data_IF_879540123806
#
_entry.id   IF_879540123806
#
_cell.length_a   1.000
_cell.length_b   1.000
_cell.length_c   1.000
_cell.angle_alpha   90.00
_cell.angle_beta   90.00
_cell.angle_gamma   90.00
#
_symmetry.space_group_name_H-M   'P 1'
#
loop_
_entity.id
_entity.type
_entity.pdbx_description
1 polymer ?
#
# COMPACT_ATOMS: atom_id res chain seq x y z
N UNK A 1 20.13 20.08 -10.47
CA UNK A 1 19.63 18.82 -9.96
C UNK A 1 18.59 18.72 -10.53
N UNK A 2 17.91 17.24 -11.08
CA UNK A 2 16.40 18.07 -11.48
C UNK A 2 15.85 16.27 -10.80
N UNK A 3 14.92 16.42 -10.17
CA UNK A 3 13.85 15.57 -9.97
C UNK A 3 12.30 15.09 -10.14
N UNK A 4 11.81 14.15 -10.19
CA UNK A 4 10.52 13.53 -10.40
C UNK A 4 10.10 13.21 -8.87
N UNK A 5 8.91 13.50 -8.32
CA UNK A 5 8.45 13.09 -7.00
C UNK A 5 7.08 12.23 -7.31
N UNK A 6 7.63 10.68 -6.77
CA UNK A 6 6.77 9.79 -6.91
C UNK A 6 5.90 9.42 -5.61
N UNK A 7 4.56 9.29 -5.69
CA UNK A 7 3.22 9.04 -4.29
C UNK A 7 2.60 8.08 -4.60
N UNK A 8 2.15 7.79 -3.67
CA UNK A 8 1.00 6.25 -3.74
C UNK A 8 0.51 6.49 -2.56
N UNK A 9 -1.03 5.62 -2.46
CA UNK A 9 -1.61 5.22 -1.32
C UNK A 9 -1.18 3.92 -0.78
N UNK A 10 -1.28 3.80 0.48
CA UNK A 10 -1.46 2.26 1.04
C UNK A 10 -3.00 2.06 1.53
N UNK A 11 -3.40 2.80 1.15
CA UNK A 11 -5.05 1.95 1.41
C UNK A 11 -6.05 2.54 0.62
N UNK A 12 -7.50 2.11 0.79
CA UNK A 12 -8.88 2.83 0.18
C UNK A 12 -9.16 3.71 1.14
N UNK A 13 -8.64 3.50 2.11
CA UNK A 13 -9.84 4.57 3.52
C UNK A 13 -8.19 5.74 3.61
N UNK A 14 -7.59 6.23 3.02
CA UNK A 14 -6.28 7.40 2.60
C UNK A 14 -6.81 8.35 1.65
N UNK A 15 -7.18 9.04 1.71
CA UNK A 15 -8.05 10.34 0.93
C UNK A 15 -7.34 11.25 0.47
N UNK A 16 -7.35 11.52 -0.63
CA UNK A 16 -6.70 12.16 -1.49
C UNK A 16 -5.34 13.40 -0.71
N UNK A 17 -6.29 13.86 0.56
CA UNK A 17 -5.17 14.56 1.28
C UNK A 17 -4.28 14.36 2.10
N UNK A 18 -4.35 12.79 1.57
CA UNK A 18 -2.53 11.90 1.80
C UNK A 18 -1.74 12.25 0.88
N UNK A 19 -2.49 12.06 -0.61
CA UNK A 19 -1.25 12.61 -2.04
C UNK A 19 -0.99 13.77 -2.18
N UNK A 20 -1.50 14.38 -1.75
CA UNK A 20 -1.26 16.08 -1.37
C UNK A 20 -0.44 16.56 -0.25
N UNK A 21 -0.48 15.56 0.85
CA UNK A 21 0.58 16.35 2.03
C UNK A 21 1.64 15.94 1.50
N UNK A 22 2.01 14.41 0.80
CA UNK A 22 3.20 14.14 0.47
C UNK A 22 3.87 14.80 -0.63
N UNK A 23 3.33 15.28 -1.97
CA UNK A 23 3.75 16.07 -2.45
C UNK A 23 4.38 17.51 -2.09
N UNK A 24 3.54 17.74 -1.11
CA UNK A 24 4.18 19.52 -0.28
C UNK A 24 5.34 19.20 0.29
N UNK A 25 5.41 18.10 1.13
CA UNK A 25 6.35 17.93 1.67
C UNK A 25 7.61 17.38 0.60
N UNK A 26 7.50 16.45 0.20
CA UNK A 26 8.58 16.29 -1.07
C UNK A 26 9.36 17.81 -2.38
N UNK A 27 8.10 18.38 -2.30
CA UNK A 27 8.16 19.97 -2.95
C UNK A 27 9.22 20.95 -1.96
N UNK A 28 8.77 21.15 -0.74
CA UNK A 28 9.69 22.10 0.40
C UNK A 28 11.12 21.04 0.42
N UNK A 29 11.15 19.48 0.54
CA UNK A 29 12.48 19.15 0.83
C UNK A 29 13.20 19.53 -0.38
N UNK A 30 12.73 19.96 -1.92
CA UNK A 30 13.27 19.63 -3.33
C UNK A 30 13.84 21.53 -3.19
N UNK A 31 13.21 22.71 -2.67
CA UNK A 31 13.27 23.70 -2.02
C UNK A 31 14.45 24.30 -1.46
N UNK A 32 14.16 23.38 -0.82
CA UNK A 32 15.27 23.57 0.33
C UNK A 32 16.69 23.07 -0.21
N UNK A 33 17.12 22.48 -0.70
CA UNK A 33 18.08 21.18 -1.03
C UNK A 33 18.34 21.73 -2.68
N UNK A 34 17.69 23.10 -3.29
CA UNK A 34 18.13 23.39 -4.67
C UNK A 34 18.17 22.35 -6.20
N UNK A 35 16.88 21.81 -5.57
CA UNK A 35 16.86 20.65 -6.61
C UNK A 35 15.10 21.12 -7.45
N UNK A 36 15.62 20.85 -8.60
CA UNK A 36 14.22 21.43 -10.03
C UNK A 36 13.34 19.97 -9.60
N UNK A 37 12.01 20.36 -9.25
CA UNK A 37 11.10 19.11 -9.42
C UNK A 37 10.17 19.37 -11.09
N UNK A 38 10.54 18.23 -11.67
CA UNK A 38 10.23 18.50 -13.22
C UNK A 38 9.23 17.52 -13.54
N UNK A 39 8.73 16.81 -12.84
CA UNK A 39 7.17 16.08 -13.11
C UNK A 39 6.94 15.67 -11.88
N UNK A 40 5.90 14.71 -11.92
CA UNK A 40 5.52 14.02 -10.62
C UNK A 40 4.60 12.24 -11.14
N UNK A 41 4.73 10.93 -10.62
CA UNK A 41 3.90 10.18 -10.95
C UNK A 41 3.32 9.72 -9.56
N UNK A 42 2.06 9.10 -9.75
CA UNK A 42 1.22 8.99 -8.86
C UNK A 42 0.33 7.80 -8.98
N UNK A 43 0.79 6.81 -8.29
CA UNK A 43 -0.19 5.58 -8.82
C UNK A 43 -1.28 5.83 -6.97
N UNK A 44 -2.64 5.49 -7.86
CA UNK A 44 -3.91 5.55 -7.07
C UNK A 44 -4.23 3.96 -6.99
N UNK A 45 -4.51 3.61 -5.14
CA UNK A 45 -4.33 2.34 -5.00
C UNK A 45 -6.10 1.74 -6.06
N UNK A 46 -6.15 1.07 -6.46
CA UNK A 46 -7.10 0.85 -7.56
C UNK A 46 -7.61 -0.96 -6.78
N UNK A 47 -7.25 -1.67 -5.75
CA UNK A 47 -7.39 -2.86 -5.26
C UNK A 47 -6.47 -3.25 -4.55
N UNK A 48 -6.66 -3.35 -3.21
CA UNK A 48 -5.83 -4.81 -2.76
C UNK A 48 -4.96 -5.84 -2.81
N UNK A 49 -5.47 -6.53 -3.99
CA UNK A 49 -5.57 -7.51 -4.97
C UNK A 49 -4.16 -7.87 -5.79
N UNK A 50 -4.19 -6.12 -6.32
CA UNK A 50 -2.99 -6.03 -8.01
C UNK A 50 -2.17 -5.32 -7.86
N UNK A 51 -1.42 -5.55 -7.88
CA UNK A 51 0.40 -4.88 -7.52
C UNK A 51 0.60 -3.81 -8.93
N UNK A 52 -0.72 -3.06 -9.39
CA UNK A 52 -0.65 -2.46 -10.69
C UNK A 52 -0.28 -1.07 -10.02
N UNK A 53 1.01 -0.94 -10.85
CA UNK A 53 1.68 0.58 -9.96
C UNK A 53 2.39 0.93 -11.94
N UNK A 54 0.82 1.27 -12.94
CA UNK A 54 1.47 1.74 -14.06
C UNK A 54 2.89 2.73 -14.07
N UNK A 55 2.22 4.15 -12.93
CA UNK A 55 2.88 4.98 -12.84
C UNK A 55 4.19 4.65 -12.69
N UNK A 56 4.64 3.75 -11.49
CA UNK A 56 5.95 2.97 -11.30
C UNK A 56 6.44 3.15 -11.97
N UNK A 57 6.13 2.18 -12.85
CA UNK A 57 6.70 1.75 -13.84
C UNK A 57 7.27 2.25 -14.80
N UNK A 58 6.29 3.42 -15.24
CA UNK A 58 6.49 4.41 -16.33
C UNK A 58 7.68 5.21 -15.67
N UNK A 59 8.00 5.44 -14.60
CA UNK A 59 8.84 6.19 -13.79
C UNK A 59 10.33 5.77 -14.19
N UNK A 60 10.43 4.05 -13.62
CA UNK A 60 11.18 3.51 -14.14
C UNK A 60 12.01 3.70 -15.46
N UNK A 61 10.87 2.87 -16.35
CA UNK A 61 11.43 3.23 -17.88
C UNK A 61 12.19 4.84 -18.06
N UNK A 62 11.13 5.56 -17.18
CA UNK A 62 11.78 7.24 -17.96
C UNK A 62 12.84 7.38 -17.52
N UNK A 63 13.85 6.61 -16.46
CA UNK A 63 15.04 6.76 -15.54
C UNK A 63 15.92 6.62 -16.80
N UNK A 64 15.94 5.62 -17.40
CA UNK A 64 16.52 5.36 -18.52
C UNK A 64 16.64 6.77 -19.42
N UNK A 65 16.07 7.53 -19.79
CA UNK A 65 15.99 8.74 -20.99
C UNK A 65 16.47 9.78 -20.22
N UNK A 66 17.34 9.47 -19.16
CA UNK A 66 18.12 10.90 -18.44
C UNK A 66 17.26 12.00 -18.27
N UNK A 67 16.13 12.13 -18.08
CA UNK A 67 15.45 12.86 -17.66
C UNK A 67 15.03 13.62 -16.46
N UNK A 68 15.56 12.99 -15.63
CA UNK A 68 15.45 13.64 -14.54
C UNK A 68 16.55 12.85 -13.93
N UNK A 69 17.28 13.59 -12.40
CA UNK A 69 18.81 12.85 -11.56
C UNK A 69 18.27 12.27 -10.43
N UNK A 70 16.71 12.44 -9.85
CA UNK A 70 16.84 12.04 -8.78
C UNK A 70 15.20 11.88 -8.70
N UNK A 71 14.89 10.47 -8.25
CA UNK A 71 13.33 10.17 -7.55
C UNK A 71 13.50 10.50 -6.02
N UNK A 72 12.61 11.72 -5.78
CA UNK A 72 12.04 11.87 -4.82
C UNK A 72 10.96 11.33 -4.14
N UNK A 73 10.63 10.80 -2.82
CA UNK A 73 9.76 9.93 -1.86
C UNK A 73 9.45 10.87 -0.79
N UNK A 74 8.02 11.04 -0.33
CA UNK A 74 8.30 11.24 1.05
C UNK A 74 8.70 10.26 1.96
N UNK A 75 8.52 8.69 1.92
CA UNK A 75 9.60 8.12 2.95
C UNK A 75 9.40 6.67 1.66
N UNK A 76 10.56 6.14 1.99
CA UNK A 76 11.16 4.80 1.30
C UNK A 76 10.24 3.48 1.37
N UNK A 77 9.24 3.50 2.54
CA UNK A 77 7.58 2.26 2.55
C UNK A 77 6.71 3.08 0.67
N UNK A 78 7.15 4.64 0.47
CA UNK A 78 6.14 4.77 -0.08
C UNK A 78 6.50 4.14 -2.03
N UNK A 79 8.50 4.17 -1.76
CA UNK A 79 8.82 3.69 -2.93
C UNK A 79 8.47 2.06 -3.31
N UNK A 80 8.47 1.18 -2.67
CA UNK A 80 8.51 -0.14 -2.54
C UNK A 80 7.76 -0.75 -1.17
N UNK A 81 7.44 -2.38 -1.59
CA UNK A 81 6.27 -2.94 -0.63
C UNK A 81 7.28 -3.80 -0.17
N UNK A 82 8.43 -4.34 -0.48
CA UNK A 82 9.02 -5.06 0.35
C UNK A 82 10.86 -5.16 -0.57
N UNK A 83 11.64 -5.38 0.84
CA UNK A 83 13.12 -5.13 0.92
C UNK A 83 13.40 -5.67 -0.53
N UNK A 84 12.96 -6.90 -0.92
CA UNK A 84 13.59 -7.13 -2.31
C UNK A 84 13.05 -6.00 -3.75
N UNK A 85 11.98 -5.27 -3.59
CA UNK A 85 11.38 -4.84 -5.02
C UNK A 85 12.60 -3.34 -4.58
N UNK A 86 12.72 -2.94 -3.36
CA UNK A 86 13.22 -1.54 -2.79
C UNK A 86 14.69 -1.79 -3.58
N UNK A 87 15.62 -2.91 -3.24
CA UNK A 87 16.77 -3.15 -3.86
C UNK A 87 17.21 -3.37 -5.17
N UNK A 88 15.84 -3.88 -5.93
CA UNK A 88 15.75 -4.33 -7.53
C UNK A 88 15.73 -2.45 -8.45
N UNK A 89 14.69 -1.99 -7.70
CA UNK A 89 14.21 -0.80 -8.32
C UNK A 89 15.30 0.61 -8.00
N UNK A 90 16.14 0.06 -6.61
CA UNK A 90 16.94 0.88 -6.51
C UNK A 90 18.21 0.94 -7.60
N UNK A 91 18.61 -0.25 -7.82
CA UNK A 91 19.75 -0.88 -8.56
C UNK A 91 19.77 -0.08 -10.17
N UNK A 92 17.96 -0.57 -10.35
CA UNK A 92 18.24 -0.33 -11.87
C UNK A 92 17.90 1.33 -11.75
N UNK A 93 17.44 2.09 -10.96
CA UNK A 93 17.94 3.56 -11.07
C UNK A 93 19.05 4.14 -10.75
N UNK A 94 20.00 3.35 -10.29
CA UNK A 94 21.29 3.89 -9.85
C UNK A 94 22.17 3.34 -11.36
N UNK A 95 22.15 2.27 -11.60
CA UNK A 95 22.59 2.16 -13.32
C UNK A 95 21.91 3.15 -14.27
N UNK A 96 20.78 3.72 -13.86
CA UNK A 96 20.38 4.81 -14.98
C UNK A 96 20.97 5.94 -14.72
N UNK A 97 22.09 6.25 -13.63
CA UNK A 97 22.37 7.39 -13.03
C UNK A 97 21.34 8.34 -11.86
N UNK A 98 20.15 7.83 -11.83
CA UNK A 98 19.43 8.52 -11.22
C UNK A 98 19.36 7.68 -9.67
N UNK A 99 19.32 8.62 -8.55
CA UNK A 99 19.41 8.49 -7.43
C UNK A 99 18.17 8.84 -6.70
N UNK A 100 17.72 7.21 -5.61
CA UNK A 100 16.38 7.82 -4.61
C UNK A 100 16.39 8.62 -3.34
N UNK A 101 15.62 9.51 -3.16
CA UNK A 101 16.01 10.28 -2.06
C UNK A 101 14.46 10.65 -1.33
N UNK A 102 14.63 10.09 -0.02
CA UNK A 102 13.37 9.92 0.89
C UNK A 102 13.42 11.67 1.69
N UNK A 103 12.58 12.57 1.39
CA UNK A 103 12.10 13.18 1.76
C UNK A 103 11.87 13.49 3.07
N UNK A 104 11.58 12.98 4.11
CA UNK A 104 11.40 12.39 5.76
C UNK A 104 12.35 11.88 5.99
N UNK A 105 13.35 11.12 5.51
CA UNK A 105 14.22 9.85 5.95
C UNK A 105 15.53 10.44 5.21
N UNK A 106 16.13 11.44 6.03
CA UNK A 106 17.30 12.30 5.34
C UNK A 106 18.60 10.94 5.32
N UNK A 107 18.93 10.31 4.15
CA UNK A 107 20.16 8.61 4.95
C UNK A 107 21.29 9.49 4.45
N UNK A 108 22.25 9.22 4.49
CA UNK A 108 23.44 9.54 4.49
C UNK A 108 23.63 8.87 2.68
N UNK A 109 24.98 9.41 2.04
CA UNK A 109 24.70 8.59 0.76
C UNK A 109 26.02 7.59 0.85
N UNK A 110 26.90 7.53 2.17
CA UNK A 110 27.82 6.73 2.58
C UNK A 110 27.80 5.02 3.00
N UNK A 111 28.30 4.23 3.49
CA UNK A 111 28.14 3.17 3.80
C UNK A 111 27.08 2.97 4.97
N UNK A 112 27.23 3.52 5.60
CA UNK A 112 26.42 4.27 6.88
C UNK A 112 25.04 4.04 6.72
N UNK A 113 24.35 5.14 5.73
CA UNK A 113 23.22 5.10 5.02
C UNK A 113 23.27 4.26 4.52
N UNK A 114 23.82 2.68 3.66
CA UNK A 114 22.94 2.05 3.32
C UNK A 114 22.71 1.07 4.58
N UNK A 115 22.82 1.01 5.57
CA UNK A 115 22.93 0.36 6.73
C UNK A 115 21.77 0.38 7.27
N UNK A 116 21.23 1.71 7.42
CA UNK A 116 19.99 3.08 7.81
C UNK A 116 19.01 2.72 6.92
N UNK A 117 19.34 2.73 5.60
CA UNK A 117 17.98 1.77 4.60
C UNK A 117 17.49 0.79 4.75
N UNK A 118 18.32 -0.02 5.07
CA UNK A 118 18.03 -1.19 4.93
C UNK A 118 17.36 -1.73 6.49
N UNK A 119 17.90 -1.12 7.76
CA UNK A 119 17.05 -1.41 8.22
C UNK A 119 15.76 -0.50 8.34
N UNK A 120 15.40 0.61 7.70
CA UNK A 120 14.39 1.31 8.24
C UNK A 120 13.34 0.41 7.14
N UNK A 121 13.70 -0.34 5.51
CA UNK A 121 12.71 -1.28 4.91
C UNK A 121 12.55 -2.44 6.04
N UNK A 122 13.77 -3.15 6.75
CA UNK A 122 13.33 -4.29 7.73
C UNK A 122 12.52 -3.64 8.42
N UNK A 123 12.46 -2.87 9.24
CA UNK A 123 11.07 -2.22 10.27
C UNK A 123 10.05 -2.26 9.62
N UNK A 124 9.45 -1.70 8.16
CA UNK A 124 8.38 -1.51 7.70
C UNK A 124 7.72 -3.01 7.47
N UNK A 125 8.81 -4.15 6.70
CA UNK A 125 8.26 -5.12 6.85
C UNK A 125 7.98 -6.15 8.07
N UNK A 126 8.83 -5.94 8.97
CA UNK A 126 8.47 -6.19 10.68
C UNK A 126 7.29 -5.65 11.05
N UNK A 127 6.98 -4.32 10.91
CA UNK A 127 5.56 -4.02 11.23
C UNK A 127 4.42 -4.16 10.74
N UNK A 128 4.77 -4.46 9.23
CA UNK A 128 3.75 -5.54 8.23
C UNK A 128 3.29 -6.71 8.60
N UNK A 129 4.09 -7.19 8.59
CA UNK A 129 4.07 -8.77 9.35
C UNK A 129 3.21 -9.16 10.72
N UNK A 130 4.03 -8.01 11.33
CA UNK A 130 3.23 -8.25 13.40
C UNK A 130 1.66 -8.13 13.15
N UNK A 131 1.44 -6.47 12.18
CA UNK A 131 -0.13 -6.20 12.02
C UNK A 131 -0.96 -7.16 11.04
N UNK A 132 -0.46 -7.84 9.93
CA UNK A 132 -1.13 -9.19 9.69
C UNK A 132 -1.12 -10.88 10.65
N UNK A 133 -0.13 -10.97 11.38
CA UNK A 133 -0.07 -11.97 12.84
C UNK A 133 -1.54 -11.29 13.46
N UNK A 134 -1.41 -9.80 13.67
CA UNK A 134 -2.90 -9.68 15.07
C UNK A 134 -4.09 -9.58 14.27
N UNK A 135 -4.33 -9.62 13.02
CA UNK A 135 -5.83 -8.89 12.37
C UNK A 135 -5.76 -10.78 12.42
N UNK A 136 -5.26 -12.10 11.69
CA UNK A 136 -5.55 -13.06 11.66
C UNK A 136 -5.75 -13.44 12.82
N UNK A 137 -5.04 -13.39 13.95
CA UNK A 137 -5.38 -13.52 15.64
C UNK A 137 -7.06 -13.17 15.62
N UNK A 138 -6.96 -11.86 15.46
CA UNK A 138 -8.53 -11.16 15.62
C UNK A 138 -9.31 -11.57 15.01
N UNK A 139 -9.30 -12.15 13.44
CA UNK A 139 -10.39 -12.64 12.66
C UNK A 139 -10.52 -14.49 13.53
N UNK A 140 -9.61 -14.78 13.63
CA UNK A 140 -9.53 -16.15 14.31
C UNK A 140 -10.28 -16.05 15.46
N UNK A 141 -10.44 -15.02 16.24
CA UNK A 141 -10.96 -15.00 17.98
C UNK A 141 -12.15 -14.70 17.49
N UNK A 142 -12.68 -13.93 16.27
CA UNK A 142 -14.24 -13.63 16.01
C UNK A 142 -14.89 -14.74 15.49
N UNK A 143 -14.22 -15.30 14.55
CA UNK A 143 -14.49 -16.62 14.03
C UNK A 143 -15.05 -17.58 15.36
N UNK A 144 -14.30 -17.77 15.91
CA UNK A 144 -14.54 -19.03 17.56
C UNK A 144 -15.90 -18.20 18.61
N UNK A 145 -15.66 -16.80 18.59
CA UNK A 145 -17.34 -16.73 18.73
C UNK A 145 -18.54 -16.11 17.81
N UNK A 146 -18.29 -16.94 16.82
CA UNK A 146 -19.67 -16.83 15.34
C UNK A 146 -19.34 -15.50 14.92
N UNK A 147 -18.71 -14.17 15.45
CA UNK A 147 -18.81 -13.16 14.79
C UNK A 147 -18.26 -13.08 13.57
N UNK A 148 -19.26 -12.08 13.14
CA UNK A 148 -18.91 -11.70 11.48
C UNK A 148 -17.39 -10.68 11.23
N UNK A 149 -16.78 -11.01 10.47
CA UNK A 149 -15.42 -10.75 9.65
C UNK A 149 -15.17 -10.49 8.90
N UNK A 150 -16.76 -9.78 8.35
CA UNK A 150 -16.60 -9.03 7.00
C UNK A 150 -16.70 -10.14 5.60
N UNK A 151 -17.19 -9.64 4.59
CA UNK A 151 -17.58 -9.85 3.27
C UNK A 151 -19.13 -10.12 3.50
N UNK A 152 -19.23 -11.25 2.30
CA UNK A 152 -20.75 -10.74 1.91
C UNK A 152 -21.68 -11.76 3.10
N UNK A 153 -22.58 -11.34 3.37
CA UNK A 153 -23.77 -11.93 4.17
C UNK A 153 -24.01 -13.15 3.36
N UNK A 154 -24.35 -14.58 3.95
CA UNK A 154 -25.20 -15.68 3.19
C UNK A 154 -26.44 -14.83 3.26
N UNK A 155 -26.96 -15.11 2.21
CA UNK A 155 -28.45 -14.91 2.12
C UNK A 155 -29.53 -16.36 3.16
N UNK A 156 -30.05 -15.35 4.03
CA UNK A 156 -31.12 -15.89 5.02
C UNK A 156 -30.67 -15.12 6.33
N UNK A 157 -29.87 -14.59 6.08
CA UNK A 157 -28.72 -14.27 7.84
C UNK A 157 -28.81 -12.45 7.50
N UNK A 158 -28.77 -12.22 8.54
CA UNK A 158 -28.35 -10.53 8.79
C UNK A 158 -27.30 -10.39 9.73
N UNK A 159 -26.92 -9.12 10.09
CA UNK A 159 -25.47 -8.79 11.35
C UNK A 159 -26.23 -8.01 12.30
N UNK A 160 -26.63 -8.48 13.52
CA UNK A 160 -26.59 -7.30 14.18
C UNK A 160 -25.42 -6.30 14.67
N UNK A 161 -25.91 -5.34 14.95
CA UNK A 161 -25.35 -4.14 14.97
C UNK A 161 -24.53 -4.02 16.40
N UNK A 162 -24.58 -4.48 17.15
CA UNK A 162 -24.42 -4.42 18.68
C UNK A 162 -23.41 -5.81 18.83
N UNK A 163 -24.18 -7.13 18.50
CA UNK A 163 -23.09 -7.95 19.04
C UNK A 163 -22.59 -8.55 17.61
N UNK A 164 -22.50 -8.06 16.55
CA UNK A 164 -21.81 -8.63 15.18
C UNK A 164 -21.91 -10.45 14.85
N UNK A 165 -23.27 -10.94 15.78
CA UNK A 165 -23.35 -12.36 14.99
C UNK A 165 -24.67 -12.02 14.21
N UNK A 166 -24.72 -13.35 13.18
CA UNK A 166 -25.37 -13.71 12.43
C UNK A 166 -26.94 -13.86 13.48
N UNK A 167 -27.70 -13.08 12.87
CA UNK A 167 -28.81 -13.47 12.87
C UNK A 167 -29.86 -14.06 11.56
N UNK A 168 -30.85 -14.78 12.06
CA UNK A 168 -32.04 -15.47 10.77
C UNK A 168 -32.34 -14.19 9.72
N UNK A 169 -32.77 -13.55 9.11
CA UNK A 169 -33.05 -13.08 8.57
C UNK A 169 -34.68 -13.39 8.24
N UNK A 170 -35.62 -13.16 8.57
CA UNK A 170 -36.94 -13.60 8.58
C UNK A 170 -37.84 -13.45 6.79
N UNK A 171 -37.52 -12.43 6.51
CA UNK A 171 -37.46 -12.42 5.35
C UNK A 171 -36.90 -13.18 3.79
N UNK A 172 -35.80 -13.33 4.13
CA UNK A 172 -34.48 -13.91 2.82
C UNK A 172 -34.70 -15.51 3.15
N UNK A 173 -34.75 -15.84 4.75
CA UNK A 173 -34.31 -16.76 4.73
C UNK A 173 -35.30 -18.02 4.33
N UNK A 174 -36.43 -17.53 4.23
CA UNK A 174 -37.30 -18.99 3.69
C UNK A 174 -37.07 -19.42 2.09
N UNK A 175 -36.13 -17.96 1.45
CA UNK A 175 -35.75 -17.97 0.16
C UNK A 175 -34.47 -18.85 -0.28
N UNK A 176 -33.76 -19.36 1.24
CA UNK A 176 -32.16 -20.36 1.45
C UNK A 176 -33.11 -21.49 1.33
N UNK A 177 -33.72 -21.64 2.09
CA UNK A 177 -33.97 -23.05 1.98
C UNK A 177 -34.76 -23.93 1.30
N UNK A 178 -35.28 -22.73 0.41
CA UNK A 178 -36.11 -23.42 -1.29
C UNK A 178 -35.14 -24.14 -2.36
N UNK A 179 -34.33 -22.98 -2.14
CA UNK A 179 -32.97 -23.34 -3.18
C UNK A 179 -32.06 -24.78 -2.34
N UNK A 180 -31.80 -24.90 -1.02
CA UNK A 180 -31.69 -26.29 -0.40
C UNK A 180 -32.09 -27.50 -0.58
N UNK A 181 -33.97 -27.45 -0.75
CA UNK A 181 -34.91 -28.69 -0.88
C UNK A 181 -34.43 -29.07 -2.35
N UNK A 182 -34.38 -27.71 -3.41
CA UNK A 182 -34.06 -28.55 -5.00
C UNK A 182 -33.19 -28.89 -4.93
N UNK A 183 -31.72 -28.74 -4.81
CA UNK A 183 -30.64 -29.51 -4.45
C UNK A 183 -30.33 -30.85 -4.30
N UNK A 184 -31.51 -31.42 -3.07
CA UNK A 184 -31.53 -32.60 -2.69
C UNK A 184 -32.10 -33.35 -2.99
N UNK A 185 -33.74 -32.96 -4.01
CA UNK A 185 -34.08 -33.63 -5.02
C UNK A 185 -33.66 -34.08 -6.16
N UNK A 186 -32.27 -33.88 -6.98
CA UNK A 186 -31.64 -34.27 -7.41
C UNK A 186 -30.50 -35.60 -7.06
#
# INVERSE_FOLDING_TARGET
MTAVIYARYSSDSQREASIEGQLRDCKDYAEKNGITVVGTYIDRAYSAKTDDRPDFQRMIKDSAKKIFDVVLVWKLDRFARNRFDAVNYKYQLEKNGVHLVSAMEPISQGPEGIMVESMLIGMAEYYSAELAMKVARGERENALQCKYNGGVVPLGFTIGKEDRLYHIDPETAPRSEEHTSELQSL
#
